data_IF_233276153128
#
_entry.id   IF_233276153128
#
_cell.length_a   1.000
_cell.length_b   1.000
_cell.length_c   1.000
_cell.angle_alpha   90.00
_cell.angle_beta   90.00
_cell.angle_gamma   90.00
#
_symmetry.space_group_name_H-M   'P 1'
#
loop_
_entity.id
_entity.type
_entity.pdbx_description
1 polymer ?
#
# COMPACT_ATOMS: atom_id res chain seq x y z
N UNK A 1 -3.78 -31.15 18.58
CA UNK A 1 -3.77 -30.64 17.43
C UNK A 1 -2.43 -29.62 17.77
N UNK A 2 -1.55 -30.14 17.14
CA UNK A 2 -0.10 -29.07 16.77
C UNK A 2 -0.06 -27.89 16.47
N UNK A 3 -0.25 -27.10 16.76
CA UNK A 3 -0.57 -25.30 16.76
C UNK A 3 0.68 -25.13 16.08
N UNK A 4 0.09 -25.00 14.58
CA UNK A 4 0.99 -24.72 13.41
C UNK A 4 1.51 -23.09 13.68
N UNK A 5 2.69 -23.02 14.33
CA UNK A 5 3.42 -21.52 14.09
C UNK A 5 3.71 -21.41 13.11
N UNK A 6 3.18 -20.39 12.64
CA UNK A 6 3.24 -19.54 11.34
C UNK A 6 4.04 -17.92 11.36
N UNK A 7 4.86 -18.03 10.56
CA UNK A 7 5.57 -17.14 10.28
C UNK A 7 5.14 -15.30 10.10
N UNK A 8 5.15 -14.52 10.83
CA UNK A 8 4.53 -13.16 9.91
C UNK A 8 5.26 -12.52 8.51
N UNK A 9 4.96 -12.63 7.38
CA UNK A 9 5.92 -12.17 5.84
C UNK A 9 6.67 -10.81 6.77
N UNK A 10 6.27 -9.95 6.92
CA UNK A 10 6.96 -8.62 7.22
C UNK A 10 7.92 -8.83 8.29
N UNK A 11 7.67 -9.19 9.60
CA UNK A 11 9.06 -9.06 10.76
C UNK A 11 9.40 -10.36 10.90
N UNK A 12 9.05 -11.51 10.32
CA UNK A 12 9.62 -12.94 10.66
C UNK A 12 9.15 -13.70 12.01
N UNK A 13 8.18 -13.04 12.71
CA UNK A 13 7.82 -13.30 13.98
C UNK A 13 7.33 -14.41 14.03
N UNK A 14 6.95 -15.75 14.76
CA UNK A 14 6.45 -16.52 14.61
C UNK A 14 5.08 -16.73 15.59
N UNK A 15 4.16 -16.99 15.01
CA UNK A 15 3.18 -16.60 16.08
C UNK A 15 2.12 -17.64 15.31
N UNK A 16 1.10 -18.08 16.37
CA UNK A 16 -0.49 -19.10 16.31
C UNK A 16 -1.25 -18.70 15.20
N UNK A 17 -1.48 -19.44 14.04
CA UNK A 17 -2.16 -19.15 12.91
C UNK A 17 -3.37 -18.73 12.96
N UNK A 18 -4.65 -18.92 14.31
CA UNK A 18 -5.53 -17.45 14.96
C UNK A 18 -5.28 -16.35 15.10
N UNK A 19 -3.89 -15.91 15.32
CA UNK A 19 -3.39 -14.55 15.28
C UNK A 19 -3.10 -13.22 14.62
N UNK A 20 -2.55 -14.24 13.19
CA UNK A 20 -2.34 -14.17 12.11
C UNK A 20 -3.12 -13.71 10.88
N UNK A 21 -3.55 -12.18 10.23
CA UNK A 21 -4.01 -12.04 9.52
C UNK A 21 -3.71 -12.71 7.51
N UNK A 22 -4.60 -13.31 7.18
CA UNK A 22 -3.90 -13.56 6.01
C UNK A 22 -4.48 -12.72 4.58
N UNK A 23 -3.60 -12.35 3.92
CA UNK A 23 -3.84 -11.47 2.60
C UNK A 23 -2.90 -12.38 1.67
N UNK A 24 -4.01 -12.51 0.58
CA UNK A 24 -3.59 -12.51 -0.59
C UNK A 24 -2.44 -11.75 -1.45
N UNK A 25 -0.99 -11.99 -1.56
CA UNK A 25 -0.68 -10.88 -2.55
C UNK A 25 0.05 -11.66 -3.89
N UNK A 26 0.04 -10.80 -4.89
CA UNK A 26 0.37 -10.94 -6.21
C UNK A 26 -0.83 -10.60 -6.96
N UNK A 27 -0.36 -11.09 -8.31
CA UNK A 27 -1.73 -11.00 -9.44
C UNK A 27 -1.78 -12.50 -10.17
N UNK A 28 -3.08 -12.83 -10.30
CA UNK A 28 -3.23 -14.07 -11.11
C UNK A 28 -2.71 -15.35 -11.04
N UNK A 29 -2.18 -15.97 -11.57
CA UNK A 29 -1.50 -17.19 -11.15
C UNK A 29 -0.46 -17.16 -10.28
N UNK A 30 0.35 -15.90 -9.88
CA UNK A 30 1.84 -15.68 -8.97
C UNK A 30 1.00 -15.51 -7.60
N UNK A 31 -0.20 -15.41 -7.25
CA UNK A 31 -0.91 -15.57 -5.47
C UNK A 31 0.00 -15.88 -4.89
N UNK A 32 0.80 -15.70 -4.02
CA UNK A 32 0.90 -15.85 -2.75
C UNK A 32 0.49 -15.73 -1.38
N UNK A 33 0.56 -16.59 -0.44
CA UNK A 33 -0.57 -16.76 0.65
C UNK A 33 0.68 -16.23 1.24
N UNK A 34 0.16 -14.38 2.07
CA UNK A 34 0.96 -14.01 3.21
C UNK A 34 0.11 -13.57 4.39
N UNK A 35 0.87 -14.15 5.33
CA UNK A 35 -0.05 -14.21 6.70
C UNK A 35 1.17 -12.91 7.47
N UNK A 36 0.24 -11.96 8.46
CA UNK A 36 1.14 -10.95 9.08
C UNK A 36 0.35 -10.84 10.38
N UNK A 37 1.15 -10.39 11.13
CA UNK A 37 0.79 -10.08 12.80
C UNK A 37 0.00 -9.11 12.69
N UNK A 38 -0.91 -8.52 13.72
CA UNK A 38 -2.01 -7.39 13.87
C UNK A 38 -1.39 -6.05 13.43
N UNK A 39 -0.21 -6.02 14.30
CA UNK A 39 0.81 -4.76 14.17
C UNK A 39 1.78 -4.49 12.63
N UNK A 40 1.97 -5.51 11.95
CA UNK A 40 2.64 -5.62 10.54
C UNK A 40 1.58 -5.69 9.82
N UNK A 41 0.18 -5.87 9.78
CA UNK A 41 -1.19 -5.74 8.73
C UNK A 41 -1.66 -4.53 9.10
N UNK A 42 -1.56 -3.62 10.02
CA UNK A 42 -1.71 -2.47 10.52
C UNK A 42 -1.16 -1.41 9.36
N UNK A 43 0.64 -1.33 9.38
CA UNK A 43 1.19 -1.01 8.22
C UNK A 43 0.99 -1.21 7.18
N UNK A 44 0.47 -2.36 6.90
CA UNK A 44 0.26 -2.41 5.56
C UNK A 44 -0.81 -1.74 5.27
N UNK A 45 -2.11 -1.82 5.64
CA UNK A 45 -3.12 -1.64 5.10
C UNK A 45 -2.96 0.70 5.09
N UNK A 46 -2.44 1.11 6.21
CA UNK A 46 -1.97 2.11 6.06
C UNK A 46 -0.70 2.70 4.35
N UNK A 47 0.38 1.50 4.34
CA UNK A 47 0.80 1.53 3.25
C UNK A 47 0.41 1.69 1.46
N UNK A 48 -1.37 0.74 1.82
CA UNK A 48 -1.95 0.76 0.56
C UNK A 48 -2.84 1.69 0.28
N UNK A 49 -3.14 2.40 1.59
CA UNK A 49 -3.89 4.06 1.39
C UNK A 49 -2.91 5.14 0.91
N UNK A 50 -1.65 5.22 1.44
CA UNK A 50 -0.70 5.62 0.78
C UNK A 50 -0.57 6.27 -0.76
N UNK A 51 -0.61 4.37 -1.13
CA UNK A 51 -0.17 4.47 -2.18
C UNK A 51 -1.56 4.52 -3.49
N UNK A 52 -2.91 4.16 -2.93
CA UNK A 52 -3.79 5.01 -3.40
C UNK A 52 -3.88 6.40 -3.41
N UNK A 53 -3.94 7.11 -2.38
CA UNK A 53 -3.71 8.26 -2.60
C UNK A 53 -2.67 9.37 -3.48
N UNK A 54 -1.74 8.87 -3.75
CA UNK A 54 -0.25 9.02 -4.29
C UNK A 54 -0.59 8.78 -5.66
N UNK A 55 -1.46 7.67 -5.71
CA UNK A 55 -1.78 7.66 -7.10
C UNK A 55 -2.80 8.61 -7.87
N UNK A 56 -3.84 9.28 -6.64
CA UNK A 56 -4.87 9.91 -6.69
C UNK A 56 -3.95 11.35 -7.12
N UNK A 57 -3.21 11.88 -6.45
CA UNK A 57 -2.63 12.97 -6.63
C UNK A 57 -1.86 13.26 -8.09
N UNK A 58 -1.31 12.07 -8.30
CA UNK A 58 -0.33 12.22 -9.74
C UNK A 58 -0.99 12.47 -10.94
N UNK A 59 -2.58 11.21 -10.87
CA UNK A 59 -3.86 11.65 -11.51
C UNK A 59 -4.30 13.33 -11.75
N UNK A 60 -4.27 13.96 -10.55
CA UNK A 60 -4.93 15.23 -10.84
C UNK A 60 -3.49 16.40 -11.02
N UNK A 61 -2.63 16.17 -10.92
CA UNK A 61 -1.31 16.92 -11.64
C UNK A 61 -1.07 16.42 -12.88
N UNK A 62 -1.31 15.96 -13.32
CA UNK A 62 -1.49 15.50 -15.16
C UNK A 62 -2.90 16.57 -15.75
N UNK A 63 -3.67 17.29 -15.09
CA UNK A 63 -4.91 18.01 -15.11
C UNK A 63 -4.30 19.66 -15.01
N UNK A 64 -3.12 20.21 -14.49
CA UNK A 64 -2.41 21.02 -14.14
C UNK A 64 -1.28 21.62 -15.16
N UNK A 65 -0.77 20.92 -16.17
CA UNK A 65 0.03 21.44 -16.98
C UNK A 65 -0.75 21.89 -18.62
N UNK A 66 -2.02 22.25 -18.49
CA UNK A 66 -2.57 23.26 -19.63
C UNK A 66 -2.38 24.32 -19.25
N UNK A 67 -1.39 25.08 -19.69
CA UNK A 67 -1.34 26.35 -19.94
C UNK A 67 -1.55 27.78 -18.76
N UNK A 68 -0.65 28.03 -18.12
CA UNK A 68 -0.36 29.30 -17.84
C UNK A 68 0.95 30.01 -18.10
N UNK A 69 0.53 30.51 -19.52
CA UNK A 69 1.29 32.05 -20.21
C UNK A 69 0.88 32.96 -19.38
N UNK A 70 1.71 33.02 -18.30
CA UNK A 70 1.68 34.48 -17.51
C UNK A 70 2.46 35.47 -18.36
N UNK A 71 1.87 35.94 -19.24
CA UNK A 71 2.38 37.38 -19.73
C UNK A 71 2.10 37.92 -18.89
N UNK A 72 3.54 38.72 -17.82
CA UNK A 72 3.42 39.77 -17.42
C UNK A 72 3.99 40.78 -18.29
N UNK A 73 2.31 41.23 -18.93
CA UNK A 73 2.53 42.97 -19.19
C UNK A 73 1.79 44.03 -18.29
N UNK A 74 2.91 44.21 -17.70
CA UNK A 74 2.79 45.46 -16.86
C UNK A 74 3.30 46.70 -17.64
N UNK A 75 2.47 47.49 -17.77
CA UNK A 75 2.41 49.00 -18.36
C UNK A 75 3.34 50.22 -17.44
N UNK A 76 3.67 51.02 -17.31
CA UNK A 76 4.31 52.01 -17.16
C UNK A 76 5.29 52.09 -16.37
#
# INVERSE_FOLDING_TARGET
>A
METEKLNCYSCGGSFAREELQFRPSGRGAYRKVAYYCPTCNEREIKKDQLKATQSLVRKNTTFKTSKLSITTSSVE
#
